data_IF_185506864618
#
_entry.id   IF_185506864618
#
_cell.length_a   1.000
_cell.length_b   1.000
_cell.length_c   1.000
_cell.angle_alpha   90.00
_cell.angle_beta   90.00
_cell.angle_gamma   90.00
#
_symmetry.space_group_name_H-M   'P 1'
#
loop_
_entity.id
_entity.type
_entity.pdbx_description
1 polymer ?
#
# COMPACT_ATOMS: atom_id res chain seq x y z
N UNK A 1 -31.77 21.13 -76.79
CA UNK A 1 -30.87 22.63 -75.82
C UNK A 1 -29.59 22.70 -75.26
N UNK A 2 -28.67 23.26 -75.94
CA UNK A 2 -27.39 23.97 -74.89
C UNK A 2 -26.56 23.06 -74.19
N UNK A 3 -25.97 22.21 -74.41
CA UNK A 3 -24.86 21.33 -73.59
C UNK A 3 -23.93 22.22 -73.10
N UNK A 4 -23.63 23.45 -72.99
CA UNK A 4 -23.60 24.49 -72.15
C UNK A 4 -24.03 24.46 -70.74
N UNK A 5 -24.88 24.07 -70.63
CA UNK A 5 -25.60 23.84 -69.59
C UNK A 5 -25.23 22.60 -68.57
N UNK A 6 -24.45 21.57 -68.86
CA UNK A 6 -23.85 20.43 -68.88
C UNK A 6 -22.07 20.77 -67.93
N UNK A 7 -21.72 21.41 -68.31
CA UNK A 7 -20.83 21.79 -68.09
C UNK A 7 -20.42 23.31 -66.84
N UNK A 8 -21.86 23.59 -66.75
CA UNK A 8 -22.24 24.71 -65.45
C UNK A 8 -23.01 23.64 -64.28
N UNK A 9 -23.23 22.25 -64.41
CA UNK A 9 -23.60 21.24 -63.55
C UNK A 9 -22.34 20.93 -63.18
N UNK A 10 -21.30 20.40 -64.01
CA UNK A 10 -19.68 20.12 -63.35
C UNK A 10 -19.33 20.97 -62.02
N UNK A 11 -19.30 21.79 -61.85
CA UNK A 11 -18.72 22.51 -60.44
C UNK A 11 -19.94 22.35 -59.66
N UNK A 12 -21.29 22.25 -59.88
CA UNK A 12 -22.83 22.37 -58.68
C UNK A 12 -22.12 20.61 -58.16
N UNK A 13 -22.19 19.77 -59.08
CA UNK A 13 -21.90 18.29 -58.59
C UNK A 13 -20.41 18.57 -57.86
N UNK A 14 -19.50 18.70 -58.17
CA UNK A 14 -18.22 18.86 -57.45
C UNK A 14 -18.08 19.30 -55.91
N UNK A 15 -18.49 20.53 -55.78
CA UNK A 15 -19.11 21.31 -54.27
C UNK A 15 -20.04 20.44 -53.70
N UNK A 16 -21.19 19.53 -54.37
CA UNK A 16 -21.67 18.86 -53.35
C UNK A 16 -21.27 17.78 -52.95
N UNK A 17 -20.49 17.26 -53.96
CA UNK A 17 -19.96 15.83 -53.31
C UNK A 17 -18.76 16.23 -52.71
N UNK A 18 -18.06 17.36 -52.77
CA UNK A 18 -16.64 17.69 -51.69
C UNK A 18 -17.61 18.53 -50.17
N UNK A 19 -18.88 19.10 -50.31
CA UNK A 19 -19.63 18.85 -49.19
C UNK A 19 -20.34 17.99 -48.35
N UNK A 20 -20.12 16.80 -49.17
CA UNK A 20 -20.87 15.18 -48.38
C UNK A 20 -19.76 14.57 -47.77
N UNK A 21 -18.58 14.33 -48.64
CA UNK A 21 -17.37 14.06 -48.02
C UNK A 21 -16.66 14.61 -46.84
N UNK A 22 -16.97 15.70 -46.32
CA UNK A 22 -16.79 16.41 -45.25
C UNK A 22 -17.87 16.25 -44.16
N UNK A 23 -19.19 16.16 -44.59
CA UNK A 23 -19.64 15.45 -43.51
C UNK A 23 -19.42 14.53 -42.55
N UNK A 24 -19.09 13.26 -43.40
CA UNK A 24 -18.69 11.96 -43.65
C UNK A 24 -18.10 12.27 -42.28
N UNK A 25 -16.42 12.80 -42.12
CA UNK A 25 -15.47 12.70 -41.62
C UNK A 25 -15.75 13.62 -40.72
N UNK A 26 -16.53 14.40 -39.96
CA UNK A 26 -16.64 15.01 -39.29
C UNK A 26 -17.66 14.52 -37.73
N UNK A 27 -18.14 13.15 -38.51
CA UNK A 27 -19.02 12.04 -37.76
C UNK A 27 -17.94 10.89 -36.91
N UNK A 28 -16.84 11.42 -36.79
CA UNK A 28 -15.86 10.55 -35.76
C UNK A 28 -16.20 10.98 -34.37
N UNK A 29 -16.88 9.44 -34.04
CA UNK A 29 -17.59 9.55 -33.02
C UNK A 29 -16.69 9.39 -31.95
N UNK A 30 -17.20 10.82 -31.24
CA UNK A 30 -16.49 10.86 -29.88
C UNK A 30 -17.03 9.74 -28.72
N UNK A 31 -16.63 8.86 -28.36
CA UNK A 31 -16.63 8.14 -27.18
C UNK A 31 -17.17 8.71 -25.98
N UNK A 32 -18.58 8.82 -25.67
CA UNK A 32 -18.68 8.78 -24.33
C UNK A 32 -18.46 8.48 -23.03
N UNK A 33 -18.15 8.06 -22.75
CA UNK A 33 -17.92 7.26 -21.17
C UNK A 33 -18.89 7.85 -20.21
N UNK A 34 -19.90 7.29 -19.71
CA UNK A 34 -20.78 7.42 -18.50
C UNK A 34 -19.98 7.38 -17.10
N UNK A 35 -19.85 8.31 -16.20
CA UNK A 35 -19.25 7.81 -14.94
C UNK A 35 -20.08 6.87 -14.14
N UNK A 36 -20.06 6.13 -13.32
CA UNK A 36 -20.61 5.24 -12.56
C UNK A 36 -20.69 5.82 -10.66
N UNK A 37 -21.45 5.56 -10.35
CA UNK A 37 -21.21 6.24 -8.63
C UNK A 37 -21.48 4.54 -8.12
N UNK A 38 -20.23 4.46 -6.76
CA UNK A 38 -20.02 3.43 -6.46
C UNK A 38 -18.90 4.01 -4.74
N UNK A 39 -18.92 2.97 -4.32
CA UNK A 39 -17.95 3.45 -2.92
C UNK A 39 -16.39 3.61 -3.32
N UNK A 40 -15.89 4.55 -3.27
CA UNK A 40 -14.43 4.79 -3.08
C UNK A 40 -13.57 4.15 -1.93
N UNK A 41 -13.00 3.49 -1.95
CA UNK A 41 -12.03 3.15 -0.60
C UNK A 41 -11.00 3.51 -1.39
N UNK A 42 -10.07 4.12 -0.03
CA UNK A 42 -8.54 4.52 -0.03
C UNK A 42 -7.81 3.40 0.76
N UNK A 43 -7.24 3.07 0.40
CA UNK A 43 -6.33 2.15 1.39
C UNK A 43 -4.95 2.88 1.68
N UNK A 44 -4.50 3.53 3.04
CA UNK A 44 -3.33 3.91 2.95
C UNK A 44 -2.38 2.85 3.42
N UNK A 45 -1.01 1.96 2.82
CA UNK A 45 0.11 1.53 3.54
C UNK A 45 0.69 1.95 4.30
N UNK A 46 -0.05 1.60 5.76
CA UNK A 46 1.27 1.61 7.09
C UNK A 46 2.55 0.41 6.80
N UNK A 47 3.57 0.94 6.37
CA UNK A 47 4.60 -0.06 7.20
C UNK A 47 5.36 0.65 8.74
N UNK A 48 5.16 -0.34 9.22
CA UNK A 48 5.39 -0.70 10.19
C UNK A 48 6.69 -2.09 10.93
N UNK A 49 7.28 -1.74 11.89
CA UNK A 49 7.71 -2.85 12.94
C UNK A 49 7.36 -3.39 14.02
N UNK A 50 6.77 -4.73 13.65
CA UNK A 50 6.31 -5.40 15.50
C UNK A 50 7.15 -5.23 16.28
N UNK A 51 6.50 -4.98 17.62
CA UNK A 51 7.70 -5.45 18.82
C UNK A 51 7.12 -5.95 19.71
N UNK A 52 7.50 -6.54 20.70
CA UNK A 52 7.15 -7.03 21.89
C UNK A 52 6.20 -6.17 22.34
N UNK A 53 5.63 -6.50 22.79
CA UNK A 53 4.60 -5.47 23.96
C UNK A 53 4.87 -5.03 25.12
N UNK A 54 5.88 -6.52 26.13
CA UNK A 54 7.13 -6.18 26.99
C UNK A 54 8.07 -6.32 26.86
N UNK A 55 9.15 -5.58 27.02
CA UNK A 55 10.84 -5.56 26.76
C UNK A 55 11.32 -5.14 28.37
N UNK A 56 11.98 -6.53 28.69
CA UNK A 56 12.88 -6.31 29.89
C UNK A 56 14.04 -6.31 29.64
N UNK A 57 15.32 -5.43 30.10
CA UNK A 57 16.44 -5.60 30.02
C UNK A 57 17.36 -5.30 31.13
N UNK A 58 17.73 -7.02 31.78
CA UNK A 58 18.32 -6.50 32.62
C UNK A 58 20.11 -6.16 32.65
N UNK A 59 20.08 -4.87 33.00
CA UNK A 59 21.96 -4.98 33.17
C UNK A 59 22.25 -4.56 34.84
N UNK A 60 23.56 -4.75 34.78
CA UNK A 60 24.41 -5.00 36.14
C UNK A 60 25.04 -3.48 36.14
N UNK A 61 24.55 -2.76 37.48
CA UNK A 61 25.27 -1.17 38.10
C UNK A 61 27.19 -1.47 38.43
N UNK A 62 27.04 -2.76 38.82
CA UNK A 62 28.61 -2.50 39.41
C UNK A 62 29.10 -3.94 39.10
N UNK A 63 30.23 -4.41 38.65
CA UNK A 63 31.03 -5.88 38.51
C UNK A 63 30.52 -6.76 39.42
N UNK A 64 29.85 -7.74 38.70
CA UNK A 64 30.31 -9.12 39.60
C UNK A 64 30.67 -10.16 39.06
N UNK A 65 30.61 -11.33 39.76
CA UNK A 65 30.89 -12.78 38.98
C UNK A 65 29.89 -13.40 38.80
N UNK A 66 29.28 -13.93 37.74
CA UNK A 66 28.19 -15.18 37.33
C UNK A 66 28.50 -16.22 37.63
N UNK A 67 27.49 -16.68 38.47
CA UNK A 67 27.71 -18.13 39.09
C UNK A 67 26.66 -18.84 38.49
N UNK A 68 25.52 -18.68 38.12
CA UNK A 68 24.54 -19.66 37.70
C UNK A 68 23.74 -19.22 36.63
N UNK A 69 23.56 -19.75 35.36
CA UNK A 69 22.54 -19.76 34.50
C UNK A 69 20.93 -20.64 34.65
N UNK A 70 20.12 -20.42 35.01
CA UNK A 70 19.07 -21.55 35.17
C UNK A 70 18.05 -21.55 33.75
N UNK A 71 18.35 -20.78 32.76
CA UNK A 71 17.99 -20.72 31.37
C UNK A 71 18.43 -20.91 30.24
N UNK A 72 18.12 -21.33 28.96
CA UNK A 72 18.83 -21.23 27.53
C UNK A 72 18.12 -20.18 26.95
N UNK A 73 19.33 -19.95 25.78
CA UNK A 73 18.24 -18.18 24.72
C UNK A 73 17.25 -18.65 24.49
N UNK A 74 16.13 -17.95 24.03
CA UNK A 74 15.41 -18.87 22.97
C UNK A 74 13.98 -19.47 24.50
N UNK A 75 13.92 -19.38 25.74
CA UNK A 75 13.57 -20.57 26.23
C UNK A 75 12.34 -19.81 26.82
N UNK A 76 10.90 -20.33 26.67
CA UNK A 76 9.92 -20.05 27.32
C UNK A 76 9.98 -19.82 28.67
N UNK A 77 9.45 -18.91 29.55
CA UNK A 77 9.82 -18.60 30.75
C UNK A 77 8.56 -17.90 31.07
N UNK A 78 7.74 -18.41 31.98
CA UNK A 78 6.92 -17.31 33.20
C UNK A 78 7.11 -16.48 34.53
N UNK A 79 5.77 -15.81 34.81
CA UNK A 79 6.60 -14.82 35.75
C UNK A 79 7.25 -15.59 36.98
N UNK A 80 8.25 -15.36 37.95
CA UNK A 80 8.64 -15.70 38.57
C UNK A 80 10.07 -16.66 38.04
N UNK A 81 10.02 -17.14 37.14
CA UNK A 81 11.21 -18.24 36.93
C UNK A 81 12.37 -17.69 37.13
N UNK A 82 13.65 -18.34 37.78
CA UNK A 82 14.88 -17.73 37.99
C UNK A 82 15.54 -17.39 36.59
N UNK A 83 16.39 -16.83 36.33
CA UNK A 83 16.99 -16.72 35.36
C UNK A 83 18.45 -16.74 35.34
N UNK A 84 19.24 -15.92 36.48
CA UNK A 84 20.60 -16.41 36.38
C UNK A 84 20.53 -15.68 38.29
N UNK A 85 21.53 -16.07 38.88
CA UNK A 85 22.44 -15.63 39.87
C UNK A 85 24.03 -15.08 39.62
N UNK A 86 24.03 -14.14 41.06
CA UNK A 86 25.71 -13.42 40.74
C UNK A 86 26.04 -14.31 42.00
N UNK A 87 27.54 -14.11 42.28
CA UNK A 87 27.88 -14.44 43.85
C UNK A 87 27.59 -13.41 44.54
N UNK A 88 27.51 -13.84 46.05
CA UNK A 88 26.80 -12.87 46.62
C UNK A 88 25.61 -12.21 46.50
N UNK A 89 24.73 -11.99 45.17
CA UNK A 89 23.77 -11.40 44.52
C UNK A 89 22.37 -12.05 44.68
N UNK A 90 21.33 -11.19 44.60
CA UNK A 90 19.99 -12.07 44.59
C UNK A 90 19.76 -12.39 43.27
N UNK A 91 19.08 -13.25 43.13
CA UNK A 91 18.43 -14.17 42.05
C UNK A 91 17.72 -13.16 41.24
N UNK A 92 18.02 -12.79 40.42
CA UNK A 92 16.99 -12.67 38.49
C UNK A 92 15.57 -13.25 38.33
N UNK A 93 14.81 -12.84 38.75
CA UNK A 93 13.66 -13.86 38.27
C UNK A 93 12.70 -12.61 36.65
N UNK A 94 12.30 -13.79 36.31
CA UNK A 94 11.08 -13.11 34.75
C UNK A 94 10.03 -12.27 35.52
N UNK A 95 9.51 -11.18 35.11
CA UNK A 95 9.05 -10.34 35.28
C UNK A 95 7.95 -10.35 34.39
N UNK A 96 6.96 -10.93 33.96
CA UNK A 96 5.66 -10.68 33.47
C UNK A 96 5.20 -9.45 33.95
N UNK A 97 4.67 -8.33 33.24
CA UNK A 97 4.24 -7.27 33.32
C UNK A 97 2.31 -7.66 32.80
N UNK A 98 1.95 -7.34 34.05
CA UNK A 98 0.80 -8.01 33.91
C UNK A 98 0.05 -6.88 32.63
N UNK A 99 -0.99 -6.86 31.86
CA UNK A 99 -1.20 -5.84 31.25
C UNK A 99 -2.71 -5.26 32.29
N UNK A 100 -2.49 -3.84 32.09
CA UNK A 100 -3.36 -2.54 32.93
C UNK A 100 -4.22 -2.34 31.32
#
# INVERSE_FOLDING_TARGET
>A
MKRKYLWLLAPVALVTALALLKWNETQKSTELIKPKLGSISEVIYGLGTVESYHKFNFKLGVGKTLNEIYVQEGQKVVKGTRLLRFEDGPVVVSLLLEPY
#
